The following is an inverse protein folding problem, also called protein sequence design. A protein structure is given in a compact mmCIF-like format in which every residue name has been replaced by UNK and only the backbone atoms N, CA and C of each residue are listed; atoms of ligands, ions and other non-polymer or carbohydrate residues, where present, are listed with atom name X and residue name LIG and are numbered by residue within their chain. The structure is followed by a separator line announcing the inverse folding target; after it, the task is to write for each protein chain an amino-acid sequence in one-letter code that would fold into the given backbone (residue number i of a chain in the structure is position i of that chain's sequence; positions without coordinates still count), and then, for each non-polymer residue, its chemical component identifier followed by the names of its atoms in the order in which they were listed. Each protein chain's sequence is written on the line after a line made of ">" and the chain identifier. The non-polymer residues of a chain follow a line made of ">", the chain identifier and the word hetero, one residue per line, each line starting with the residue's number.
data_IF_418277707790
#
_entry.id   IF_418277707790
#
_cell.length_a   1.000
_cell.length_b   1.000
_cell.length_c   1.000
_cell.angle_alpha   90.00
_cell.angle_beta   90.00
_cell.angle_gamma   90.00
#
_symmetry.space_group_name_H-M   'P 1'
#
loop_
_entity.id
_entity.type
_entity.pdbx_description
1 polymer ?
#
# COMPACT_ATOMS: atom_id res chain seq x y z
N UNK A 1 -10.03 4.41 -12.91
CA UNK A 1 -8.77 5.04 -12.61
C UNK A 1 -9.25 6.00 -11.23
N UNK A 2 -7.47 6.50 -10.28
CA UNK A 2 -8.02 7.17 -9.62
C UNK A 2 -8.06 8.48 -10.56
N UNK A 3 -9.59 9.07 -10.64
CA UNK A 3 -9.57 10.56 -11.73
C UNK A 3 -8.97 11.88 -11.40
N UNK A 4 -8.59 12.85 -11.87
CA UNK A 4 -7.85 13.93 -11.32
C UNK A 4 -8.52 14.67 -10.37
N UNK A 5 -9.42 14.81 -10.23
CA UNK A 5 -10.24 15.41 -9.09
C UNK A 5 -10.14 14.80 -7.79
N UNK A 6 -10.47 14.10 -7.75
CA UNK A 6 -10.22 12.50 -6.67
C UNK A 6 -8.80 12.62 -5.88
N UNK A 7 -7.88 12.84 -6.84
CA UNK A 7 -6.46 12.93 -6.51
C UNK A 7 -6.13 14.23 -6.16
N UNK A 8 -6.88 15.45 -7.33
CA UNK A 8 -6.94 16.59 -6.20
C UNK A 8 -7.23 16.98 -4.74
N UNK A 9 -8.81 16.05 -4.39
CA UNK A 9 -9.04 16.25 -3.59
C UNK A 9 -8.19 15.75 -2.20
N UNK A 10 -7.52 14.24 -2.83
CA UNK A 10 -6.78 13.50 -1.71
C UNK A 10 -5.21 14.37 -1.06
N UNK A 11 -4.84 14.78 -2.06
CA UNK A 11 -3.68 15.52 -2.11
C UNK A 11 -4.02 17.25 -1.42
N UNK A 12 -4.91 17.65 -1.87
CA UNK A 12 -5.36 18.40 -0.73
C UNK A 12 -6.01 18.42 0.58
N UNK A 13 -6.12 17.19 1.06
CA UNK A 13 -6.36 16.51 2.84
C UNK A 13 -4.94 16.33 2.89
N UNK A 14 -3.64 15.87 2.23
CA UNK A 14 -2.58 15.64 2.91
C UNK A 14 -2.21 16.67 3.00
N UNK A 15 -1.97 18.02 2.31
CA UNK A 15 -1.63 19.07 2.34
C UNK A 15 -2.01 19.82 3.66
N UNK A 16 -3.22 19.86 3.92
CA UNK A 16 -4.07 20.43 4.87
C UNK A 16 -3.72 19.93 6.68
N UNK A 17 -4.23 18.73 6.37
CA UNK A 17 -3.12 17.94 7.29
C UNK A 17 -1.90 17.91 7.88
N UNK A 18 -1.06 18.50 7.15
CA UNK A 18 0.18 18.58 7.53
C UNK A 18 0.29 19.87 7.96
N UNK A 19 -0.32 21.11 7.11
CA UNK A 19 0.20 22.58 7.63
C UNK A 19 -0.78 22.62 8.63
N UNK A 20 -1.87 22.39 9.35
CA UNK A 20 -2.91 22.57 10.38
C UNK A 20 -2.37 21.65 11.33
N UNK A 21 -1.95 20.56 11.73
CA UNK A 21 -1.67 20.18 12.28
C UNK A 21 -0.29 19.34 13.10
N UNK A 22 0.37 19.93 13.89
CA UNK A 22 2.02 19.26 14.30
C UNK A 22 1.91 17.85 14.47
N UNK A 23 2.03 17.71 13.12
CA UNK A 23 2.29 16.25 12.78
C UNK A 23 3.59 15.08 12.40
N UNK A 24 4.26 14.28 13.11
CA UNK A 24 5.20 14.00 12.94
C UNK A 24 5.89 12.87 12.01
N UNK A 25 4.07 12.29 11.36
CA UNK A 25 4.06 11.86 9.88
C UNK A 25 2.50 11.73 9.55
N UNK A 26 2.59 11.43 7.79
CA UNK A 26 1.55 10.79 7.39
C UNK A 26 1.60 9.39 7.11
N UNK A 27 0.46 8.47 7.52
CA UNK A 27 0.49 7.42 7.40
C UNK A 27 -0.62 7.25 6.11
N UNK A 28 -0.30 6.26 4.74
CA UNK A 28 -0.72 6.04 3.85
C UNK A 28 -1.72 4.71 3.72
N UNK A 29 -3.24 4.69 4.21
CA UNK A 29 -3.50 3.35 4.27
C UNK A 29 -4.64 3.40 3.21
N UNK A 30 -4.71 2.22 2.09
CA UNK A 30 -6.04 1.61 1.27
C UNK A 30 -5.41 2.37 -0.26
N UNK A 31 -4.17 2.74 0.04
CA UNK A 31 -3.40 3.46 -1.47
C UNK A 31 -3.06 2.07 -2.58
N UNK A 32 -4.62 1.33 -2.89
CA UNK A 32 -4.49 -0.06 -3.60
C UNK A 32 -5.56 -0.14 -4.12
N UNK A 33 -5.55 -0.59 -5.54
CA UNK A 33 -7.25 -1.37 -5.63
C UNK A 33 -7.41 -2.46 -4.82
N UNK A 34 -8.76 -2.59 -4.55
CA UNK A 34 -9.56 -4.31 -4.02
C UNK A 34 -9.06 -5.45 -4.94
N UNK A 35 -8.81 -5.04 -6.06
CA UNK A 35 -7.98 -6.45 -7.14
C UNK A 35 -7.57 -5.89 -8.44
N UNK A 36 -7.15 -6.90 -9.33
CA UNK A 36 -6.65 -6.37 -11.04
C UNK A 36 -8.07 -6.90 -11.28
N UNK A 37 -9.01 -6.87 -11.31
CA UNK A 37 -10.34 -6.38 -12.49
C UNK A 37 -11.02 -5.55 -11.73
N UNK A 38 -10.15 -4.28 -11.21
CA UNK A 38 -10.72 -3.05 -10.80
C UNK A 38 -9.29 -1.85 -11.59
N UNK A 39 -9.99 -0.55 -12.07
CA UNK A 39 -11.36 -0.11 -12.48
C UNK A 39 -11.34 0.35 -13.72
N UNK A 40 -12.40 -0.57 -14.19
CA UNK A 40 -13.10 -0.57 -15.29
C UNK A 40 -14.09 0.67 -15.76
N UNK A 41 -14.51 1.69 -15.03
CA UNK A 41 -15.36 2.59 -15.38
C UNK A 41 -14.98 3.30 -16.20
N UNK A 42 -16.15 4.10 -17.25
CA UNK A 42 -16.04 4.55 -18.60
C UNK A 42 -15.32 6.02 -18.34
N UNK A 43 -14.84 6.27 -17.27
CA UNK A 43 -13.46 7.63 -16.87
C UNK A 43 -12.38 7.35 -17.30
N UNK A 44 -12.09 5.97 -16.71
CA UNK A 44 -10.85 4.66 -16.75
C UNK A 44 -10.37 4.53 -17.81
N UNK A 45 -11.59 3.78 -18.92
CA UNK A 45 -11.37 3.60 -20.39
C UNK A 45 -11.16 4.61 -20.90
N UNK A 46 -11.84 5.65 -20.87
CA UNK A 46 -11.54 6.91 -21.47
C UNK A 46 -10.29 7.97 -20.97
N UNK A 47 -9.64 7.51 -20.32
CA UNK A 47 -8.04 7.88 -19.77
C UNK A 47 -7.21 7.37 -20.44
N UNK A 48 -7.52 5.83 -20.44
CA UNK A 48 -6.41 4.94 -20.87
C UNK A 48 -6.56 4.96 -22.01
N UNK A 49 -7.47 5.19 -23.50
CA UNK A 49 -7.28 5.51 -24.62
C UNK A 49 -6.59 6.78 -25.09
N UNK A 50 -6.95 7.51 -24.23
CA UNK A 50 -6.12 8.75 -24.40
C UNK A 50 -4.88 8.41 -23.99
N UNK A 51 -4.09 7.66 -22.75
CA UNK A 51 -2.80 7.83 -23.13
C UNK A 51 -2.16 6.33 -24.44
N UNK A 52 -2.80 5.74 -24.94
CA UNK A 52 -2.51 5.49 -26.01
C UNK A 52 -1.98 6.09 -27.51
N UNK A 53 -2.89 7.42 -27.57
CA UNK A 53 -2.90 7.86 -28.71
C UNK A 53 -1.49 8.66 -28.78
N UNK A 54 -0.03 9.09 -28.04
CA UNK A 54 0.79 9.07 -28.72
C UNK A 54 1.66 8.22 -29.29
N UNK A 55 1.25 6.94 -29.21
CA UNK A 55 2.18 5.57 -29.69
C UNK A 55 1.33 4.75 -30.56
N UNK A 56 0.19 5.02 -30.70
CA UNK A 56 -0.84 4.11 -31.56
C UNK A 56 -1.20 4.85 -32.65
N UNK A 57 -0.50 3.72 -33.72
CA UNK A 57 -1.05 3.73 -35.20
C UNK A 57 -2.29 3.97 -35.11
N UNK A 58 -2.21 5.40 -36.41
CA UNK A 58 -3.92 5.87 -36.52
C UNK A 58 -4.46 4.38 -37.11
N UNK A 59 -4.59 3.48 -37.86
CA UNK A 59 -5.07 2.75 -38.48
C UNK A 59 -5.68 1.62 -37.46
N UNK A 60 -5.31 1.50 -36.29
CA UNK A 60 -5.42 0.50 -35.14
C UNK A 60 -6.22 1.34 -34.28
N UNK A 61 -5.75 2.48 -34.24
CA UNK A 61 -6.95 3.34 -32.83
C UNK A 61 -8.23 3.89 -33.62
N UNK A 62 -8.50 3.49 -35.09
CA UNK A 62 -9.40 3.67 -35.79
C UNK A 62 -10.28 2.57 -35.99
N UNK A 63 -9.54 1.37 -36.12
CA UNK A 63 -10.45 -0.26 -35.72
C UNK A 63 -10.65 -0.31 -34.56
N UNK A 64 -10.11 -0.29 -33.61
CA UNK A 64 -10.49 -0.12 -32.00
C UNK A 64 -11.83 0.92 -31.62
N UNK A 65 -11.87 2.13 -32.17
CA UNK A 65 -12.42 3.10 -31.88
C UNK A 65 -13.92 2.59 -32.82
N UNK A 66 -14.11 1.97 -33.95
CA UNK A 66 -15.04 1.50 -34.73
C UNK A 66 -15.81 0.27 -33.80
N UNK A 67 -15.10 -0.46 -32.96
CA UNK A 67 -15.72 -2.08 -31.80
C UNK A 67 -16.10 -1.21 -30.90
N UNK A 68 -15.37 -0.21 -29.93
CA UNK A 68 -15.51 0.81 -28.48
C UNK A 68 -17.26 0.78 -28.31
N UNK A 69 -18.03 0.79 -29.27
CA UNK A 69 -19.40 1.18 -29.27
C UNK A 69 -20.26 0.10 -28.55
N UNK A 70 -19.40 -1.36 -29.09
CA UNK A 70 -20.49 -2.86 -28.70
C UNK A 70 -19.02 -3.26 -27.78
N UNK A 71 -18.16 -3.11 -27.34
CA UNK A 71 -16.72 -3.76 -26.78
C UNK A 71 -16.73 -2.45 -26.05
N UNK A 72 -16.84 -1.81 -24.73
CA UNK A 72 -16.45 -0.83 -23.59
C UNK A 72 -15.27 -0.80 -23.51
N UNK A 73 -14.84 -2.06 -23.26
CA UNK A 73 -13.53 -2.38 -22.89
C UNK A 73 -12.21 -2.83 -24.07
N UNK A 74 -12.61 -2.76 -25.00
CA UNK A 74 -11.69 -3.55 -25.97
C UNK A 74 -10.36 -3.01 -26.15
N UNK A 75 -9.90 -1.53 -25.82
CA UNK A 75 -8.54 -0.96 -25.54
C UNK A 75 -7.92 -1.38 -24.62
N UNK A 76 -8.65 -1.81 -23.44
CA UNK A 76 -7.98 -2.33 -22.44
C UNK A 76 -7.96 -4.40 -22.03
N UNK A 77 -8.52 -4.53 -23.14
CA UNK A 77 -8.66 -5.62 -23.60
C UNK A 77 -7.39 -6.29 -24.39
N UNK A 78 -7.51 -5.72 -25.57
CA UNK A 78 -6.31 -5.41 -26.62
C UNK A 78 -5.22 -5.26 -25.74
N UNK A 79 -4.80 -4.34 -24.79
CA UNK A 79 -3.39 -3.95 -24.24
C UNK A 79 -3.45 -4.27 -22.68
N UNK A 80 -3.54 -5.51 -22.26
CA UNK A 80 -3.85 -5.73 -20.57
C UNK A 80 -2.68 -5.51 -19.80
N UNK A 81 -1.34 -5.48 -20.62
CA UNK A 81 -0.21 -5.18 -19.64
C UNK A 81 0.15 -3.53 -19.39
N UNK A 82 -0.64 -3.11 -20.90
CA UNK A 82 -0.24 -1.21 -20.80
C UNK A 82 -1.67 -1.24 -19.63
N UNK A 83 -2.77 -1.65 -19.71
CA UNK A 83 -3.80 -1.26 -19.02
C UNK A 83 -3.38 -1.38 -17.58
N UNK A 84 -2.89 -2.48 -16.97
CA UNK A 84 -1.91 -2.92 -15.43
C UNK A 84 -1.06 -2.11 -15.50
N UNK A 85 -0.41 -1.34 -16.37
CA UNK A 85 0.71 -0.75 -15.69
C UNK A 85 -0.09 1.01 -15.70
N UNK A 86 -0.83 1.27 -16.75
CA UNK A 86 -1.38 2.36 -16.75
C UNK A 86 -2.14 2.59 -15.29
N UNK A 87 -2.97 1.54 -14.45
CA UNK A 87 -3.80 1.65 -13.53
C UNK A 87 -2.41 1.56 -11.71
N UNK A 88 -1.61 0.99 -12.25
CA UNK A 88 -0.39 0.99 -11.10
C UNK A 88 0.13 2.14 -11.46
N UNK A 89 0.36 3.01 -12.50
CA UNK A 89 1.14 4.57 -12.75
C UNK A 89 -0.07 5.36 -12.07
N UNK A 90 -1.18 5.21 -12.31
CA UNK A 90 -2.44 5.84 -11.16
C UNK A 90 -2.48 5.66 -9.91
N UNK A 91 -2.29 5.15 -9.17
CA UNK A 91 -1.92 4.79 -7.46
C UNK A 91 -0.73 5.17 -7.04
N UNK A 92 0.55 5.23 -8.12
CA UNK A 92 1.62 5.53 -7.96
C UNK A 92 1.85 7.32 -7.69
N UNK A 93 0.60 7.67 -8.52
CA UNK A 93 0.78 8.77 -9.13
C UNK A 93 0.08 9.83 -7.65
N UNK A 94 -0.90 9.45 -7.27
CA UNK A 94 -1.32 9.44 -6.13
C UNK A 94 -0.72 9.38 -4.84
N UNK A 95 0.15 8.42 -4.68
CA UNK A 95 0.93 8.38 -3.25
C UNK A 95 2.13 9.56 -3.42
N UNK A 96 3.00 9.34 -4.79
CA UNK A 96 3.76 10.42 -5.07
C UNK A 96 3.33 12.25 -4.18
N UNK A 97 1.85 11.96 -5.39
CA UNK A 97 1.36 13.51 -5.12
C UNK A 97 0.76 14.09 -3.42
N UNK A 98 0.39 13.09 -2.65
CA UNK A 98 -0.15 13.25 -1.47
C UNK A 98 1.40 13.17 -0.47
N UNK A 99 2.16 12.26 -0.72
CA UNK A 99 3.86 12.50 -0.60
C UNK A 99 4.79 14.05 -0.68
N UNK A 100 4.70 14.16 -1.71
CA UNK A 100 5.31 15.87 -2.38
C UNK A 100 4.03 16.79 -1.45
N UNK A 101 2.96 17.15 -1.65
CA UNK A 101 2.34 18.14 -0.87
C UNK A 101 2.62 17.83 0.74
N UNK A 102 2.23 16.94 1.47
CA UNK A 102 2.99 17.10 2.79
C UNK A 102 3.74 17.50 2.90
N UNK A 103 4.80 17.22 2.38
CA UNK A 103 6.26 17.96 2.60
C UNK A 103 6.71 19.20 2.04
N UNK A 104 6.38 19.87 1.70
CA UNK A 104 5.73 21.00 0.78
C UNK A 104 5.29 21.54 1.74
N UNK A 105 4.08 21.44 2.44
CA UNK A 105 3.56 22.15 3.50
C UNK A 105 4.15 21.83 5.17
N UNK A 106 5.25 20.86 5.56
CA UNK A 106 5.82 20.25 6.59
C UNK A 106 7.10 19.59 6.20
N UNK A 107 7.92 20.48 5.78
CA UNK A 107 9.65 19.65 5.96
C UNK A 107 10.13 18.73 6.78
N UNK A 108 10.00 17.36 6.82
CA UNK A 108 10.81 16.51 7.39
C UNK A 108 9.89 15.49 8.21
N UNK A 109 8.14 15.78 7.25
CA UNK A 109 7.11 15.29 7.90
C UNK A 109 7.37 13.43 7.25
N UNK A 110 7.65 12.66 8.06
CA UNK A 110 7.61 11.29 7.55
C UNK A 110 6.54 10.44 6.77
N UNK A 111 6.42 9.60 5.95
CA UNK A 111 5.28 9.16 4.86
C UNK A 111 5.45 7.80 4.99
N UNK A 112 4.83 7.40 5.26
CA UNK A 112 4.61 5.90 5.67
C UNK A 112 3.12 5.36 4.93
N UNK A 113 3.55 4.12 4.69
CA UNK A 113 2.06 3.20 3.95
C UNK A 113 1.91 1.86 4.08
N UNK A 114 0.89 1.87 4.26
CA UNK A 114 0.58 0.18 4.31
C UNK A 114 0.26 -0.52 3.23
N UNK A 115 0.44 -1.63 3.42
CA UNK A 115 1.29 -2.52 1.82
C UNK A 115 0.74 -4.05 2.15
N UNK A 116 0.44 -4.59 1.15
CA UNK A 116 0.42 -6.43 0.47
C UNK A 116 1.97 -6.81 1.34
N UNK A 117 2.24 -7.92 1.55
CA UNK A 117 4.00 -7.67 2.13
C UNK A 117 4.24 -8.43 0.61
N UNK A 118 4.09 -9.28 -0.02
CA UNK A 118 4.21 -10.20 -0.67
C UNK A 118 4.49 -8.80 -2.42
N UNK A 119 5.55 -8.27 -2.63
CA UNK A 119 5.86 -7.77 -3.46
C UNK A 119 5.07 -7.66 -5.10
N UNK A 120 5.02 -8.73 -5.34
CA UNK A 120 4.84 -9.55 -6.61
C UNK A 120 3.24 -9.49 -6.70
N UNK A 121 2.38 -10.22 -5.53
CA UNK A 121 1.05 -9.94 -5.26
C UNK A 121 0.42 -8.44 -4.97
N UNK A 122 1.47 -7.52 -4.27
CA UNK A 122 1.12 -6.28 -4.49
C UNK A 122 0.97 -5.58 -5.43
N UNK A 123 1.88 -6.20 -6.57
CA UNK A 123 2.36 -5.02 -7.88
C UNK A 123 1.12 -5.81 -8.74
N UNK A 124 0.67 -6.91 -9.17
CA UNK A 124 -0.36 -7.82 -10.14
C UNK A 124 -2.02 -8.07 -9.37
N UNK A 125 -1.82 -8.12 -8.38
CA UNK A 125 -3.13 -7.97 -8.16
C UNK A 125 -3.69 -6.96 -7.22
N UNK A 126 -2.98 -5.92 -6.67
CA UNK A 126 -3.63 -4.62 -5.65
C UNK A 126 -2.60 -3.51 -6.69
N UNK A 127 -2.21 -3.34 -7.42
CA UNK A 127 -1.84 -2.51 -8.40
C UNK A 127 -0.98 -2.00 -7.34
N UNK A 128 -0.25 -2.15 -6.40
CA UNK A 128 0.65 -1.36 -5.32
C UNK A 128 1.99 -1.43 -5.61
N UNK A 129 2.60 -0.50 -6.25
CA UNK A 129 4.20 -0.68 -6.65
C UNK A 129 4.83 -0.16 -5.75
N UNK A 130 4.50 -0.79 -4.34
CA UNK A 130 5.20 0.18 -2.89
C UNK A 130 6.70 -0.46 -3.24
N UNK A 131 7.35 -1.24 -3.68
CA UNK A 131 8.75 -1.02 -3.88
C UNK A 131 9.56 -0.02 -4.84
N UNK A 132 9.10 0.14 -5.71
CA UNK A 132 9.29 1.85 -6.66
C UNK A 132 8.79 3.05 -5.92
N UNK A 133 8.04 3.13 -4.72
CA UNK A 133 8.10 4.18 -4.02
C UNK A 133 8.91 4.09 -3.20
N UNK A 134 9.47 3.00 -1.96
CA UNK A 134 10.71 2.67 -1.29
C UNK A 134 11.71 2.96 -1.90
N UNK A 135 11.65 2.53 -3.34
CA UNK A 135 13.16 3.29 -3.93
C UNK A 135 13.64 4.64 -4.40
N UNK A 136 11.81 5.39 -4.64
CA UNK A 136 12.00 6.67 -5.01
C UNK A 136 12.47 7.26 -3.70
N UNK A 137 12.05 7.18 -2.46
CA UNK A 137 11.61 7.79 -1.36
C UNK A 137 10.52 8.99 -1.08
N UNK A 138 9.65 8.13 -2.22
CA UNK A 138 7.90 8.77 -2.00
C UNK A 138 7.52 8.24 -0.47
N UNK A 139 7.94 7.18 0.11
CA UNK A 139 7.40 6.77 1.19
C UNK A 139 8.94 6.21 2.00
N UNK A 140 8.67 7.23 3.34
CA UNK A 140 10.15 6.47 4.47
C UNK A 140 10.10 5.81 4.53
N UNK A 141 8.54 5.20 5.47
CA UNK A 141 8.70 3.52 5.80
C UNK A 141 7.50 2.77 5.45
N UNK A 142 7.88 1.38 5.02
CA UNK A 142 6.89 0.46 4.79
C UNK A 142 5.93 -0.44 5.80
N UNK A 143 4.99 -0.56 6.02
CA UNK A 143 4.00 -1.24 6.65
C UNK A 143 3.17 -2.33 6.15
N UNK A 144 3.96 -3.51 6.18
CA UNK A 144 3.71 -4.48 5.59
C UNK A 144 2.30 -5.11 6.46
N UNK A 145 0.88 -4.87 5.70
CA UNK A 145 -0.09 -6.11 6.74
C UNK A 145 0.51 -7.65 6.90
N UNK A 146 1.33 -8.21 7.31
CA UNK A 146 1.77 -9.95 7.29
C UNK A 146 0.99 -10.45 8.67
N UNK A 147 -0.49 -10.40 8.32
CA UNK A 147 -1.40 -11.04 9.06
C UNK A 147 -1.38 -12.72 9.01
N UNK A 148 -0.07 -13.35 8.52
CA UNK A 148 -0.45 -14.84 8.76
C UNK A 148 -0.61 -15.44 9.80
N UNK A 149 -1.36 -15.96 10.23
CA UNK A 149 -1.23 -17.40 11.49
C UNK A 149 -0.26 -18.32 11.37
N UNK A 150 -0.22 -19.12 10.63
CA UNK A 150 1.15 -19.59 10.26
C UNK A 150 2.53 -18.82 10.23
N UNK A 151 3.21 -19.44 10.89
CA UNK A 151 4.55 -18.76 11.43
C UNK A 151 5.88 -18.98 9.92
N UNK A 152 5.62 -19.82 8.94
CA UNK A 152 6.50 -19.94 7.65
C UNK A 152 6.05 -18.93 6.90
N UNK A 153 4.60 -18.82 7.20
CA UNK A 153 3.80 -17.97 5.94
C UNK A 153 4.28 -16.31 6.47
N UNK A 154 4.54 -15.69 7.83
CA UNK A 154 4.66 -14.37 7.96
C UNK A 154 6.50 -14.73 7.79
N UNK A 155 6.96 -15.76 8.20
CA UNK A 155 8.54 -15.54 8.07
C UNK A 155 8.91 -15.21 6.53
N UNK A 156 8.01 -15.95 5.61
CA UNK A 156 8.10 -15.39 4.48
C UNK A 156 7.72 -14.29 3.90
N UNK A 157 6.83 -13.50 4.54
CA UNK A 157 6.56 -12.16 4.09
C UNK A 157 7.06 -11.60 4.81
N UNK A 158 7.90 -11.58 5.85
CA UNK A 158 8.50 -10.50 6.46
C UNK A 158 9.83 -10.49 5.54
N UNK A 159 10.29 -11.58 5.48
CA UNK A 159 11.16 -11.87 4.30
C UNK A 159 11.20 -11.27 3.10
N UNK A 160 10.23 -11.46 2.17
CA UNK A 160 10.06 -10.58 1.21
C UNK A 160 9.81 -9.20 0.94
N UNK A 161 9.46 -8.71 2.62
CA UNK A 161 9.23 -7.68 2.48
C UNK A 161 10.51 -6.79 2.27
N UNK A 162 11.64 -7.43 3.13
CA UNK A 162 12.67 -6.94 3.90
C UNK A 162 13.69 -6.83 2.58
N UNK A 163 13.57 -8.01 2.01
CA UNK A 163 14.29 -8.21 0.44
C UNK A 163 14.04 -7.08 -1.04
N UNK A 164 12.79 -6.15 -0.69
CA UNK A 164 12.29 -5.37 -1.73
C UNK A 164 12.10 -3.95 -1.09
N UNK A 165 12.60 -3.74 0.12
CA UNK A 165 12.27 -2.41 0.84
C UNK A 165 13.40 -1.47 0.64
N UNK A 166 14.74 -2.51 0.34
CA UNK A 166 15.78 -1.10 0.22
C UNK A 166 16.37 -0.45 1.24
N UNK A 167 15.77 0.94 1.03
CA UNK A 167 16.50 1.93 2.21
C UNK A 167 15.26 1.87 3.22
N UNK A 168 14.05 1.89 2.59
CA UNK A 168 13.03 2.37 3.45
C UNK A 168 12.66 1.77 4.80
N UNK A 169 12.22 2.35 6.14
CA UNK A 169 12.36 2.01 7.36
C UNK A 169 10.86 0.54 6.56
N UNK A 170 11.25 -0.41 7.57
CA UNK A 170 10.11 -1.40 7.92
C UNK A 170 9.58 -1.45 8.81
N UNK A 171 8.34 -1.27 9.08
CA UNK A 171 7.51 -1.41 10.27
C UNK A 171 6.41 -2.60 10.13
N UNK A 172 6.65 -3.38 10.94
CA UNK A 172 6.36 -4.74 10.80
C UNK A 172 4.54 -5.00 11.19
N UNK A 173 3.81 -5.18 10.31
CA UNK A 173 2.19 -5.21 10.84
C UNK A 173 1.88 -6.55 11.14
N UNK A 174 1.57 -7.02 12.75
CA UNK A 174 1.40 -8.13 12.73
C UNK A 174 -0.41 -8.44 12.93
N UNK A 175 -0.92 -8.90 12.74
CA UNK A 175 -2.28 -9.52 13.10
C UNK A 175 -2.44 -10.13 14.40
N UNK A 176 -2.28 -9.43 15.09
CA UNK A 176 -2.68 -9.13 16.68
C UNK A 176 -3.82 -10.00 16.97
N UNK A 177 -4.89 -9.49 16.42
CA UNK A 177 -6.01 -10.03 16.37
C UNK A 177 -6.66 -11.72 16.53
N UNK A 178 -5.45 -12.08 15.48
CA UNK A 178 -5.44 -13.54 15.26
C UNK A 178 -4.84 -14.25 16.21
N UNK A 179 -4.49 -13.85 17.02
CA UNK A 179 -2.77 -14.56 17.58
C UNK A 179 -3.46 -14.42 19.60
N UNK A 180 -2.55 -15.36 20.15
CA UNK A 180 -2.37 -15.32 21.14
C UNK A 180 -0.89 -14.20 21.58
N UNK A 181 -1.31 -13.51 23.06
CA UNK A 181 -0.25 -12.59 23.25
C UNK A 181 0.98 -13.20 23.39
N UNK A 182 1.08 -14.79 23.82
CA UNK A 182 2.47 -15.21 23.38
C UNK A 182 3.16 -15.34 21.89
N UNK A 183 2.31 -15.69 20.99
CA UNK A 183 2.44 -15.22 19.23
C UNK A 183 2.66 -14.74 18.73
N UNK A 184 2.05 -13.29 19.35
CA UNK A 184 2.27 -11.95 19.00
C UNK A 184 3.81 -11.27 19.39
N UNK A 185 4.19 -11.91 20.49
CA UNK A 185 5.44 -11.69 21.38
C UNK A 185 6.47 -12.55 20.75
N UNK A 186 6.02 -13.27 20.24
CA UNK A 186 6.88 -14.19 19.06
C UNK A 186 6.66 -13.69 17.79
N UNK A 187 6.17 -13.18 17.37
CA UNK A 187 6.25 -12.53 15.70
C UNK A 187 6.88 -11.04 15.71
N UNK A 188 6.36 -10.63 16.93
CA UNK A 188 7.68 -9.44 17.23
C UNK A 188 8.85 -9.54 17.49
N UNK A 189 9.06 -10.34 18.23
CA UNK A 189 10.67 -11.13 17.82
C UNK A 189 11.42 -11.10 16.77
N UNK A 190 10.62 -11.73 15.63
CA UNK A 190 11.02 -12.68 14.62
C UNK A 190 10.96 -11.07 13.60
N UNK A 191 10.28 -10.51 14.04
CA UNK A 191 10.03 -8.68 13.13
C UNK A 191 11.07 -8.36 13.39
N UNK A 192 12.15 -8.59 14.91
CA UNK A 192 13.48 -7.43 14.97
C UNK A 192 14.14 -8.58 14.36
N UNK A 193 13.91 -9.72 14.38
CA UNK A 193 15.56 -10.67 14.10
C UNK A 193 16.19 -10.58 12.43
N UNK A 194 14.66 -9.98 11.77
CA UNK A 194 14.42 -9.63 10.13
C UNK A 194 15.47 -8.09 10.27
N UNK A 195 15.32 -7.56 10.92
CA UNK A 195 15.98 -5.76 10.97
C UNK A 195 14.54 -5.02 10.75
N UNK A 196 13.41 -5.30 11.36
CA UNK A 196 12.51 -4.16 11.11
C UNK A 196 12.52 -2.86 12.08
N UNK A 197 12.60 -2.03 11.73
CA UNK A 197 13.09 -0.42 12.62
C UNK A 197 11.67 -0.40 13.65
N UNK A 198 10.44 -1.13 13.35
CA UNK A 198 9.22 -0.89 14.04
C UNK A 198 8.05 -2.32 14.06
N UNK A 199 7.48 -2.31 15.29
CA UNK A 199 5.90 -3.46 15.11
C UNK A 199 4.85 -2.50 14.70
N UNK A 200 3.67 -3.00 14.32
CA UNK A 200 2.40 -2.53 14.01
C UNK A 200 1.99 -3.58 14.89
N UNK A 201 0.31 -3.69 15.84
CA UNK A 201 -0.26 -4.44 15.86
C UNK A 201 -1.42 -4.29 15.63
N UNK A 202 -2.31 -5.15 14.62
CA UNK A 202 -3.16 -4.80 14.35
C UNK A 202 -4.41 -5.96 14.49
N UNK A 203 -5.79 -5.75 14.94
CA UNK A 203 -6.62 -4.23 15.07
C UNK A 203 -6.67 -4.13 16.62
N UNK A 204 -6.70 -2.78 16.77
CA UNK A 204 -6.57 -2.38 18.58
C UNK A 204 -7.70 -2.67 19.28
N UNK A 205 -8.83 -2.58 18.71
CA UNK A 205 -10.13 -2.67 19.11
C UNK A 205 -10.40 -4.60 19.12
N UNK A 206 -9.65 -5.57 18.47
CA UNK A 206 -10.34 -6.53 18.82
C UNK A 206 -9.53 -7.16 19.74
N UNK A 207 -7.78 -6.45 20.05
CA UNK A 207 -7.17 -6.63 20.76
C UNK A 207 -7.67 -6.09 22.53
N UNK A 208 -7.88 -5.36 22.63
CA UNK A 208 -8.59 -4.42 23.59
C UNK A 208 -9.65 -5.00 24.58
N UNK A 209 -10.69 -5.19 23.49
CA UNK A 209 -12.22 -5.42 23.84
C UNK A 209 -12.56 -7.06 23.37
N UNK A 210 -11.85 -8.01 22.49
CA UNK A 210 -12.66 -9.47 22.01
C UNK A 210 -11.53 -10.49 22.63
N UNK A 211 -11.24 -11.35 21.96
CA UNK A 211 -10.11 -12.51 22.82
C UNK A 211 -9.21 -12.60 23.45
N UNK A 212 -8.96 -11.75 23.44
CA UNK A 212 -7.77 -11.23 24.29
C UNK A 212 -8.08 -10.90 25.75
N UNK A 213 -9.05 -10.68 26.27
CA UNK A 213 -9.47 -9.35 27.77
C UNK A 213 -8.45 -8.54 27.68
N UNK A 214 -9.13 -8.02 29.16
CA UNK A 214 -8.63 -6.59 29.44
C UNK A 214 -6.91 -6.17 29.73
N UNK A 215 -6.20 -7.77 29.23
CA UNK A 215 -5.22 -8.08 29.71
C UNK A 215 -4.06 -7.98 28.28
N UNK A 216 -4.60 -8.39 27.26
CA UNK A 216 -3.48 -8.84 26.22
C UNK A 216 -2.68 -7.99 26.08
N UNK A 217 -2.75 -6.73 25.77
CA UNK A 217 -1.55 -5.84 25.30
C UNK A 217 -0.37 -5.75 26.38
N UNK A 218 -1.03 -6.21 28.39
CA UNK A 218 -0.32 -5.93 28.71
C UNK A 218 0.49 -7.24 28.82
N UNK A 219 0.01 -8.24 28.51
CA UNK A 219 0.86 -10.10 28.50
C UNK A 219 1.60 -9.88 27.32
N UNK A 220 1.43 -8.89 26.11
CA UNK A 220 2.82 -8.89 25.22
C UNK A 220 3.62 -8.14 25.57
N UNK A 221 3.10 -6.64 26.24
CA UNK A 221 4.43 -5.94 26.59
C UNK A 221 5.09 -6.40 27.64
N UNK A 222 4.54 -7.17 28.56
CA UNK A 222 5.46 -8.04 29.29
C UNK A 222 6.59 -8.89 28.65
N UNK A 223 5.73 -10.06 27.51
CA UNK A 223 6.66 -10.89 26.95
C UNK A 223 7.85 -10.55 25.69
N UNK A 224 7.34 -9.62 25.27
CA UNK A 224 7.87 -9.12 24.17
C UNK A 224 8.83 -7.61 24.75
N UNK A 225 8.86 -7.09 25.36
CA UNK A 225 9.47 -5.52 26.19
C UNK A 225 10.41 -5.50 26.85
N UNK A 226 9.64 -6.24 27.84
CA UNK A 226 10.06 -6.17 29.45
C UNK A 226 12.17 -7.17 29.23
N UNK A 227 13.04 -6.42 29.40
CA UNK A 227 14.07 -6.60 29.57
C UNK A 227 14.23 -7.87 30.37
N UNK A 228 14.44 -9.48 29.81
CA UNK A 228 14.84 -10.25 30.92
C UNK A 228 16.30 -9.75 31.67
N UNK A 229 16.18 -9.93 32.79
CA UNK A 229 17.79 -9.15 33.76
C UNK A 229 18.78 -9.87 33.07
#
# INVERSE_FOLDING_TARGET
>A
PIPREARAHAVAIARDLARRYALDGLHLDYVRFPNDSFDYSAAALREFRASLLPDLPAPELAALDARAPRAATVFADTFPDRWQAFRRARVTWLVDGMSTAAREARPGIQISVAVLPDPNAALTIKLQDWPSWAARGIVDAICPMAYAEGRGDFTAQVTAVHNAAGKAQVWTGIGAYRLTARETASRIQEARDAGSSGVLLFSYDSVSSGRGGARYLLDVARAAFTKHP
#
